data_IF_428652382988
#
_entry.id   IF_428652382988
#
_cell.length_a   1.000
_cell.length_b   1.000
_cell.length_c   1.000
_cell.angle_alpha   90.00
_cell.angle_beta   90.00
_cell.angle_gamma   90.00
#
_symmetry.space_group_name_H-M   'P 1'
#
loop_
_entity.id
_entity.type
_entity.pdbx_description
1 polymer ?
#
# COMPACT_ATOMS: atom_id res chain seq x y z
N UNK A 1 -14.22 -14.24 7.65
CA UNK A 1 -14.10 -12.64 8.75
C UNK A 1 -14.22 -11.75 8.43
N UNK A 2 -14.66 -10.44 8.99
CA UNK A 2 -14.96 -9.22 9.07
C UNK A 2 -14.45 -8.05 9.80
N UNK A 3 -13.36 -7.84 9.33
CA UNK A 3 -12.60 -6.79 10.53
C UNK A 3 -12.96 -5.18 9.90
N UNK A 4 -13.51 -4.12 10.87
CA UNK A 4 -13.98 -2.76 10.86
C UNK A 4 -13.64 -2.23 11.71
N UNK A 5 -13.32 -0.52 11.25
CA UNK A 5 -13.54 0.52 12.17
C UNK A 5 -12.04 0.65 13.57
N UNK A 6 -11.17 -0.66 13.00
CA UNK A 6 -10.35 -0.56 14.38
C UNK A 6 -8.86 -0.10 14.21
N UNK A 7 -8.30 0.26 15.43
CA UNK A 7 -6.82 0.94 15.03
C UNK A 7 -5.64 -0.06 15.47
N UNK A 8 -5.01 -0.22 14.55
CA UNK A 8 -3.52 -0.94 15.20
C UNK A 8 -2.26 -0.30 14.99
N UNK A 9 -1.64 -0.09 16.62
CA UNK A 9 -0.48 0.62 16.83
C UNK A 9 0.35 0.19 17.27
N UNK A 10 0.96 -0.74 17.35
CA UNK A 10 2.56 -1.18 18.11
C UNK A 10 3.24 0.21 18.67
N UNK A 11 3.58 0.67 17.96
CA UNK A 11 4.70 1.51 18.54
C UNK A 11 5.98 0.83 18.66
N UNK A 12 7.17 1.64 18.98
CA UNK A 12 8.32 1.67 18.40
C UNK A 12 9.07 0.53 19.92
N UNK A 13 8.52 0.15 21.20
CA UNK A 13 8.40 -0.70 22.37
C UNK A 13 7.67 -2.13 22.17
N UNK A 14 7.01 -2.63 21.01
CA UNK A 14 6.67 -3.82 21.03
C UNK A 14 7.42 -4.77 20.11
N UNK A 15 7.44 -6.00 20.60
CA UNK A 15 7.85 -6.76 19.72
C UNK A 15 8.66 -6.84 18.50
N UNK A 16 9.12 -6.90 17.48
CA UNK A 16 9.47 -7.45 15.92
C UNK A 16 8.33 -8.05 15.13
N UNK A 17 7.47 -7.42 14.67
CA UNK A 17 6.06 -7.66 13.39
C UNK A 17 5.33 -6.68 13.06
N UNK A 18 4.67 -7.29 12.35
CA UNK A 18 3.27 -6.57 11.85
C UNK A 18 2.41 -5.40 12.76
N UNK A 19 1.68 -4.56 12.26
CA UNK A 19 0.64 -3.82 13.17
C UNK A 19 -0.14 -4.98 12.40
N UNK A 20 -0.73 -5.79 11.56
CA UNK A 20 -1.51 -6.53 10.95
C UNK A 20 -1.29 -7.96 9.87
N UNK A 21 -1.13 -8.94 10.35
CA UNK A 21 -0.63 -10.01 9.47
C UNK A 21 -1.94 -10.75 9.02
N UNK A 22 -2.29 -11.36 7.70
CA UNK A 22 -3.08 -12.17 7.50
C UNK A 22 -2.52 -12.92 6.45
N UNK A 23 -1.85 -14.53 6.80
CA UNK A 23 -1.14 -14.93 5.47
C UNK A 23 -1.52 -16.87 5.60
N UNK A 24 -2.14 -17.48 4.49
CA UNK A 24 -2.68 -18.70 4.24
C UNK A 24 -3.86 -18.11 5.02
N UNK A 25 -4.63 -17.87 4.82
CA UNK A 25 -5.66 -17.90 5.54
C UNK A 25 -7.19 -17.24 4.19
N UNK A 26 -8.50 -17.88 4.32
CA UNK A 26 -9.43 -17.13 3.47
C UNK A 26 -10.57 -16.67 3.95
N UNK A 27 -11.84 -16.21 2.68
CA UNK A 27 -12.66 -15.34 3.11
C UNK A 27 -12.72 -14.40 4.42
N UNK A 28 -11.63 -13.25 4.00
CA UNK A 28 -11.22 -12.44 4.73
C UNK A 28 -11.95 -10.86 4.29
N UNK A 29 -12.29 -9.94 4.68
CA UNK A 29 -12.86 -8.51 4.49
C UNK A 29 -12.05 -7.40 5.81
N UNK A 30 -10.84 -6.99 5.03
CA UNK A 30 -10.69 -5.68 6.41
C UNK A 30 -11.29 -4.59 5.55
N UNK A 31 -11.66 -3.77 6.37
CA UNK A 31 -12.36 -2.41 6.04
C UNK A 31 -12.29 -1.52 6.89
N UNK A 32 -11.95 0.02 6.75
CA UNK A 32 -11.71 1.11 7.32
C UNK A 32 -11.34 0.92 8.64
N UNK A 33 -10.17 0.11 8.26
CA UNK A 33 -8.94 0.08 9.69
C UNK A 33 -7.57 0.86 9.29
N UNK A 34 -7.54 1.83 10.58
CA UNK A 34 -6.08 2.20 10.75
C UNK A 34 -4.90 1.33 11.07
N UNK A 35 -4.03 1.62 10.35
CA UNK A 35 -2.82 0.66 10.52
C UNK A 35 -1.50 1.46 10.59
N UNK A 36 -0.40 1.56 11.59
CA UNK A 36 0.95 2.23 12.02
C UNK A 36 1.64 1.45 12.78
N UNK A 37 3.08 2.66 13.32
CA UNK A 37 4.07 2.47 14.14
C UNK A 37 4.20 0.86 13.83
N UNK A 38 4.72 0.41 12.90
CA UNK A 38 5.05 -1.51 13.14
C UNK A 38 6.59 -1.36 12.92
N UNK A 39 7.33 -1.85 13.55
CA UNK A 39 9.21 -1.94 13.04
C UNK A 39 9.14 -3.41 12.12
N UNK A 40 8.25 -4.13 11.71
CA UNK A 40 8.77 -4.96 10.45
C UNK A 40 7.95 -4.58 9.31
N UNK A 41 6.80 -4.90 8.87
CA UNK A 41 5.56 -4.26 7.90
C UNK A 41 4.09 -3.70 8.44
N UNK A 42 3.97 -2.59 8.15
CA UNK A 42 2.42 -1.86 8.93
C UNK A 42 1.23 -3.31 8.37
N UNK A 43 1.23 -3.94 7.39
CA UNK A 43 0.18 -4.70 7.11
C UNK A 43 0.53 -5.55 5.90
N UNK A 44 0.81 -6.82 6.29
CA UNK A 44 1.31 -8.14 5.44
C UNK A 44 0.00 -8.56 4.94
N UNK A 45 -0.67 -8.88 3.89
CA UNK A 45 -1.98 -10.11 3.75
C UNK A 45 -1.83 -10.89 2.47
N UNK A 46 -0.83 -11.97 2.27
CA UNK A 46 -0.38 -12.58 1.50
C UNK A 46 -0.92 -14.19 1.13
N UNK A 47 -0.80 -14.97 -0.02
CA UNK A 47 -1.43 -16.41 0.01
C UNK A 47 -2.54 -16.79 0.65
N UNK A 48 -3.03 -15.95 0.52
CA UNK A 48 -4.83 -15.86 1.13
C UNK A 48 -5.61 -16.14 -0.16
N UNK A 49 -7.14 -16.67 0.16
CA UNK A 49 -7.29 -16.97 -0.76
C UNK A 49 -8.98 -16.01 -0.35
N UNK A 50 -9.22 -15.30 -1.79
CA UNK A 50 -10.86 -14.37 -1.54
C UNK A 50 -10.49 -13.53 -0.03
N UNK A 51 -9.82 -12.54 -0.21
CA UNK A 51 -9.58 -11.63 0.54
C UNK A 51 -9.52 -10.23 0.09
N UNK A 52 -10.19 -9.07 0.80
CA UNK A 52 -10.38 -7.82 0.60
C UNK A 52 -9.77 -7.04 1.74
N UNK A 53 -8.84 -5.86 1.28
CA UNK A 53 -8.37 -5.02 2.20
C UNK A 53 -8.99 -3.76 1.46
N UNK A 54 -9.80 -3.04 2.21
CA UNK A 54 -10.32 -1.96 1.04
C UNK A 54 -10.27 -0.44 2.52
N UNK A 55 -11.01 0.67 2.23
CA UNK A 55 -11.09 2.08 2.73
C UNK A 55 -9.82 2.00 3.68
N UNK A 56 -9.28 1.26 3.97
CA UNK A 56 -8.22 1.08 5.07
C UNK A 56 -6.67 2.13 5.07
N UNK A 57 -6.41 2.50 6.09
CA UNK A 57 -5.30 3.39 6.21
C UNK A 57 -4.00 2.60 6.46
N UNK A 58 -2.93 2.76 5.74
CA UNK A 58 -1.55 2.09 6.57
C UNK A 58 -0.83 3.04 6.53
N UNK A 59 0.02 3.45 7.55
CA UNK A 59 0.82 4.81 7.41
C UNK A 59 1.98 4.55 8.47
N UNK A 60 3.27 5.12 8.18
CA UNK A 60 4.27 5.50 9.11
C UNK A 60 5.09 4.30 9.82
N UNK A 61 5.15 2.95 9.34
CA UNK A 61 6.01 2.28 9.53
C UNK A 61 7.45 3.04 10.15
N UNK A 62 7.82 2.63 11.08
CA UNK A 62 9.24 2.72 11.94
C UNK A 62 10.20 2.52 11.42
N UNK A 63 10.90 2.80 11.01
CA UNK A 63 12.25 3.10 9.93
C UNK A 63 13.58 2.40 11.14
N UNK A 64 13.73 3.28 12.20
CA UNK A 64 14.89 2.73 13.25
C UNK A 64 14.28 2.62 14.54
N UNK A 65 13.90 1.44 14.76
CA UNK A 65 13.01 0.98 15.99
C UNK A 65 13.48 -0.05 16.67
N UNK A 66 14.23 -0.45 16.09
CA UNK A 66 15.15 -1.94 17.19
C UNK A 66 14.64 -3.75 16.16
N UNK A 67 14.84 -3.30 15.13
CA UNK A 67 14.31 -4.25 13.98
C UNK A 67 15.50 -5.09 13.82
N UNK A 68 15.48 -6.21 13.74
CA UNK A 68 16.70 -7.65 13.74
C UNK A 68 17.42 -6.90 12.53
N UNK A 69 16.90 -6.66 11.70
CA UNK A 69 17.71 -6.50 10.13
C UNK A 69 17.98 -5.00 9.94
N UNK A 70 18.16 -4.17 10.97
CA UNK A 70 18.64 -2.69 11.20
C UNK A 70 17.61 -1.82 10.76
N UNK A 71 17.80 -0.73 9.99
CA UNK A 71 16.41 0.40 9.25
C UNK A 71 15.93 -0.85 8.36
N UNK A 72 14.52 -0.59 8.98
CA UNK A 72 12.72 -1.51 8.18
C UNK A 72 12.16 -0.78 8.94
N UNK A 73 11.39 -0.23 8.16
CA UNK A 73 9.99 0.58 8.26
C UNK A 73 9.38 0.15 6.48
N UNK A 74 8.45 -0.82 6.71
CA UNK A 74 7.96 -1.26 5.34
C UNK A 74 6.56 -1.28 4.94
N UNK A 75 5.76 -0.61 4.36
CA UNK A 75 4.55 -0.68 3.84
C UNK A 75 3.76 -2.46 4.03
N UNK A 76 4.11 -3.31 3.36
CA UNK A 76 3.79 -4.45 3.81
C UNK A 76 3.56 -5.18 2.24
N UNK A 77 3.35 -6.76 2.44
CA UNK A 77 3.50 -7.72 1.25
C UNK A 77 1.81 -8.18 0.92
N UNK A 78 1.45 -8.21 -0.50
CA UNK A 78 -0.22 -8.14 -0.54
C UNK A 78 -0.26 -9.01 -2.07
N UNK A 79 -0.72 -10.17 -1.82
CA UNK A 79 -1.53 -10.93 -2.42
C UNK A 79 -2.08 -12.57 -2.54
N UNK A 80 -2.66 -13.14 -3.15
CA UNK A 80 -3.59 -14.10 -3.35
C UNK A 80 -4.12 -14.84 -4.26
N UNK A 81 -5.09 -15.51 -4.08
CA UNK A 81 -5.85 -16.09 -5.19
C UNK A 81 -7.38 -14.90 -4.83
N UNK A 82 -7.72 -14.13 -5.61
CA UNK A 82 -9.05 -13.64 -5.72
C UNK A 82 -8.71 -12.63 -4.51
N UNK A 83 -7.45 -11.62 -4.43
CA UNK A 83 -7.31 -10.75 -3.57
C UNK A 83 -7.63 -9.46 -3.79
N UNK A 84 -8.04 -8.81 -3.19
CA UNK A 84 -8.67 -7.38 -3.60
C UNK A 84 -8.09 -6.37 -2.50
N UNK A 85 -7.52 -5.23 -3.12
CA UNK A 85 -6.81 -4.16 -2.54
C UNK A 85 -7.31 -2.77 -3.01
N UNK A 86 -8.33 -2.39 -2.58
CA UNK A 86 -9.43 -1.22 -2.86
C UNK A 86 -9.38 -0.04 -2.02
N UNK A 87 -9.15 1.18 -2.73
CA UNK A 87 -9.48 2.56 -2.04
C UNK A 87 -8.49 2.46 -0.82
N UNK A 88 -7.29 2.39 -0.44
CA UNK A 88 -6.62 2.62 0.61
C UNK A 88 -5.70 3.34 0.17
N UNK A 89 -5.42 4.36 1.47
CA UNK A 89 -4.06 4.97 1.75
C UNK A 89 -2.96 3.82 2.29
N UNK A 90 -1.33 4.40 1.33
CA UNK A 90 -0.20 3.56 2.06
C UNK A 90 0.47 5.07 1.73
N UNK A 91 1.29 5.20 3.21
CA UNK A 91 1.50 6.14 2.93
C UNK A 91 2.95 6.47 4.08
N UNK A 92 4.09 6.78 3.62
CA UNK A 92 5.45 7.28 4.31
C UNK A 92 5.87 5.87 4.50
N UNK A 93 6.41 5.37 3.43
CA UNK A 93 7.11 3.78 4.01
C UNK A 93 8.24 3.84 3.20
N UNK A 94 9.82 3.19 3.68
CA UNK A 94 10.77 3.27 2.88
C UNK A 94 10.54 2.51 2.05
N UNK A 95 9.74 0.96 2.07
CA UNK A 95 9.85 0.34 1.10
C UNK A 95 8.40 -0.79 1.20
N UNK A 96 8.20 -1.49 0.10
CA UNK A 96 6.81 -2.32 0.11
C UNK A 96 5.46 -1.17 0.40
N UNK A 97 5.04 -0.46 -1.15
CA UNK A 97 4.41 0.22 -0.80
C UNK A 97 3.23 0.00 -1.87
N UNK A 98 2.72 -1.37 -1.87
CA UNK A 98 3.06 -2.38 -1.04
C UNK A 98 4.08 -3.45 -1.76
N UNK A 99 4.44 -4.48 -1.69
CA UNK A 99 4.74 -5.63 -2.07
C UNK A 99 3.98 -6.31 -2.83
N UNK A 100 4.03 -6.82 -4.18
CA UNK A 100 3.15 -7.31 -4.47
C UNK A 100 3.73 -8.90 -4.80
N UNK A 101 3.02 -9.66 -3.97
CA UNK A 101 3.28 -11.21 -3.72
C UNK A 101 3.04 -12.11 -4.97
N UNK A 102 3.69 -11.89 -5.73
CA UNK A 102 3.49 -13.39 -7.00
C UNK A 102 3.49 -14.56 -6.66
N UNK A 103 3.60 -15.91 -6.98
CA UNK A 103 3.72 -17.07 -6.75
C UNK A 103 4.74 -17.29 -5.42
N UNK A 104 6.02 -16.16 -5.95
CA UNK A 104 7.33 -16.86 -4.90
C UNK A 104 7.31 -17.64 -3.88
N UNK A 105 6.28 -17.22 -3.00
CA UNK A 105 6.50 -17.71 -1.48
C UNK A 105 5.62 -18.83 -0.87
N UNK A 106 5.42 -20.00 -1.90
CA UNK A 106 4.97 -21.16 -1.62
C UNK A 106 3.39 -21.15 -1.71
N UNK A 107 2.63 -20.26 -2.46
CA UNK A 107 1.26 -20.14 -2.33
C UNK A 107 0.98 -21.91 -1.96
N UNK A 108 -0.49 -21.67 -1.37
CA UNK A 108 -1.32 -22.99 -1.11
C UNK A 108 -2.03 -23.50 -2.44
N UNK A 109 -1.96 -22.47 -3.36
CA UNK A 109 -3.49 -22.70 -4.77
C UNK A 109 -1.87 -22.95 -5.92
N UNK A 110 -2.32 -23.75 -6.49
CA UNK A 110 -1.79 -22.87 -8.39
C UNK A 110 -1.54 -21.82 -8.59
N UNK A 111 -0.21 -21.68 -9.49
CA UNK A 111 0.52 -20.61 -10.21
C UNK A 111 -0.92 -20.01 -10.85
N UNK A 112 -1.47 -20.67 -11.37
CA UNK A 112 -2.76 -19.93 -12.46
C UNK A 112 -4.08 -19.24 -11.76
N UNK A 113 -3.75 -19.78 -10.18
CA UNK A 113 -5.13 -19.45 -9.61
C UNK A 113 -4.48 -17.95 -9.01
N UNK A 114 -3.97 -17.24 -8.88
CA UNK A 114 -3.16 -15.95 -8.39
C UNK A 114 -3.70 -15.16 -9.28
N UNK A 115 -4.12 -14.41 -8.31
CA UNK A 115 -4.91 -13.17 -9.25
C UNK A 115 -4.98 -12.26 -7.85
N UNK A 116 -4.40 -10.95 -8.32
CA UNK A 116 -4.69 -10.00 -6.90
C UNK A 116 -5.10 -8.53 -8.21
N UNK A 117 -6.05 -7.75 -7.34
CA UNK A 117 -6.54 -6.65 -8.03
C UNK A 117 -5.82 -5.06 -6.71
N UNK A 118 -5.27 -4.60 -7.29
CA UNK A 118 -4.72 -2.85 -6.89
C UNK A 118 -5.26 -1.34 -7.55
N UNK A 119 -6.28 -1.28 -6.52
CA UNK A 119 -7.15 -0.46 -7.24
C UNK A 119 -7.54 0.83 -6.45
N UNK A 120 -7.76 2.38 -7.28
CA UNK A 120 -7.84 3.23 -6.51
C UNK A 120 -7.18 3.84 -5.02
N UNK A 121 -6.11 2.95 -5.26
CA UNK A 121 -5.30 3.27 -3.86
C UNK A 121 -4.20 4.76 -3.91
N UNK A 122 -4.41 5.20 -2.89
CA UNK A 122 -3.16 6.20 -2.76
C UNK A 122 -2.22 5.97 -2.42
N UNK A 123 -1.01 6.19 -3.01
CA UNK A 123 0.59 5.80 -2.58
C UNK A 123 1.36 7.24 -2.37
N UNK A 124 1.71 7.33 -0.98
CA UNK A 124 2.82 8.44 -0.78
C UNK A 124 3.57 8.45 0.13
N UNK A 125 4.27 9.44 -0.55
CA UNK A 125 5.88 9.28 0.00
C UNK A 125 6.63 8.12 0.78
N UNK A 126 6.45 7.18 -0.60
CA UNK A 126 7.13 5.68 -0.20
C UNK A 126 9.06 6.37 -0.37
N UNK A 127 9.86 5.82 0.02
CA UNK A 127 11.48 5.45 0.32
C UNK A 127 11.83 5.35 -1.06
N UNK A 128 12.89 3.94 -1.25
CA UNK A 128 13.57 3.45 -2.29
C UNK A 128 12.84 2.68 -2.99
N UNK A 129 11.68 2.01 -2.45
CA UNK A 129 10.78 1.51 -3.63
C UNK A 129 9.19 2.19 -3.31
N UNK A 130 8.24 2.02 -4.11
CA UNK A 130 6.96 2.05 -4.36
C UNK A 130 6.38 1.09 -4.56
N UNK A 131 5.36 0.90 -5.37
CA UNK A 131 4.79 -0.78 -5.97
C UNK A 131 6.07 -1.73 -6.08
N UNK A 132 5.81 -2.73 -6.62
CA UNK A 132 7.28 -3.79 -7.06
C UNK A 132 6.92 -5.13 -6.56
N UNK A 133 7.49 -5.99 -7.47
CA UNK A 133 7.47 -7.59 -7.23
C UNK A 133 7.06 -8.57 -8.46
N UNK A 134 5.95 -9.27 -7.87
CA UNK A 134 4.52 -9.79 -8.71
C UNK A 134 5.70 -10.81 -9.38
N UNK A 135 6.70 -11.60 -8.63
CA UNK A 135 6.99 -13.23 -9.37
C UNK A 135 6.01 -14.23 -9.67
N UNK A 136 5.65 -14.25 -11.09
CA UNK A 136 4.77 -15.55 -11.25
C UNK A 136 3.31 -15.08 -10.90
N UNK A 137 3.00 -13.87 -10.73
CA UNK A 137 1.69 -13.80 -10.50
C UNK A 137 0.64 -12.67 -11.60
N UNK A 138 -0.24 -13.29 -11.69
CA UNK A 138 -0.96 -12.20 -12.65
C UNK A 138 -1.76 -10.66 -11.07
N UNK A 139 -1.79 -9.59 -11.82
CA UNK A 139 -2.71 -8.91 -11.16
C UNK A 139 -3.11 -7.53 -11.98
N UNK A 140 -4.06 -7.40 -11.52
CA UNK A 140 -4.03 -5.18 -12.43
C UNK A 140 -3.89 -4.57 -11.05
N UNK A 141 -3.09 -3.10 -11.44
CA UNK A 141 -2.92 -1.88 -10.75
C UNK A 141 -3.21 -0.95 -11.49
N UNK A 142 -4.59 -0.53 -11.29
CA UNK A 142 -5.27 0.68 -12.10
C UNK A 142 -6.07 1.50 -11.06
N UNK A 143 -6.10 2.59 -11.83
CA UNK A 143 -6.52 4.31 -11.46
C UNK A 143 -5.85 4.34 -9.73
N UNK A 144 -4.77 3.94 -9.25
CA UNK A 144 -4.28 4.55 -8.46
C UNK A 144 -3.62 6.03 -8.15
N UNK A 145 -3.22 6.20 -7.27
CA UNK A 145 -2.56 7.87 -7.45
C UNK A 145 -1.24 7.63 -6.62
N UNK A 146 -0.34 8.12 -7.08
CA UNK A 146 1.07 8.48 -6.77
C UNK A 146 1.49 9.37 -6.47
N UNK A 147 1.87 9.91 -5.45
CA UNK A 147 1.78 11.12 -4.89
C UNK A 147 3.48 11.44 -4.23
N UNK A 148 4.95 11.34 -5.12
CA UNK A 148 5.95 11.27 -4.42
C UNK A 148 6.43 12.76 -3.24
N UNK A 149 6.83 12.03 -2.43
CA UNK A 149 7.06 12.95 -1.17
C UNK A 149 8.37 13.39 -0.73
N UNK A 150 8.60 14.03 0.45
CA UNK A 150 10.44 14.07 0.83
C UNK A 150 11.06 12.73 0.50
N UNK A 151 10.38 11.51 0.85
CA UNK A 151 11.87 10.32 1.19
C UNK A 151 11.68 9.79 -0.11
N UNK A 152 11.04 10.31 -1.43
CA UNK A 152 11.40 9.64 -2.50
C UNK A 152 12.22 9.81 -3.86
N UNK A 153 12.92 8.39 -3.29
CA UNK A 153 14.17 8.52 -4.24
C UNK A 153 14.42 7.89 -5.69
N UNK A 154 12.94 7.41 -5.85
CA UNK A 154 12.55 6.75 -7.44
C UNK A 154 10.99 7.44 -7.87
N UNK A 155 10.83 7.10 -9.38
CA UNK A 155 9.85 8.21 -9.85
C UNK A 155 8.80 6.68 -10.24
N UNK A 156 9.52 5.82 -10.25
CA UNK A 156 8.71 4.34 -10.96
C UNK A 156 7.76 4.48 -10.13
N UNK A 157 6.26 4.14 -10.97
CA UNK A 157 5.11 3.14 -10.19
C UNK A 157 5.12 2.06 -9.92
N UNK A 158 6.01 0.80 -10.61
CA UNK A 158 5.85 -0.67 -10.67
C UNK A 158 7.66 -0.70 -10.82
N UNK A 159 8.12 -1.94 -10.14
CA UNK A 159 9.10 -2.70 -10.52
C UNK A 159 8.99 -3.63 -10.61
N UNK A 160 9.29 -4.59 -11.81
CA UNK A 160 8.95 -6.22 -11.50
C UNK A 160 9.96 -6.61 -10.98
N UNK A 161 10.15 -7.50 -10.29
CA UNK A 161 11.14 -8.79 -10.34
C UNK A 161 10.50 -9.81 -10.95
N UNK A 162 11.39 -9.96 -12.28
CA UNK A 162 11.29 -11.06 -12.97
C UNK A 162 12.12 -12.15 -12.24
N UNK A 163 11.72 -13.37 -12.36
CA UNK A 163 12.81 -15.12 -11.93
C UNK A 163 12.52 -16.05 -13.32
N UNK A 164 13.99 -16.44 -13.59
CA UNK A 164 13.88 -16.93 -15.01
C UNK A 164 13.27 -19.20 -14.32
N UNK A 165 13.19 -19.44 -12.88
CA UNK A 165 13.25 -20.52 -12.36
C UNK A 165 11.33 -20.27 -11.87
N UNK A 166 10.95 -19.59 -12.43
CA UNK A 166 9.38 -19.37 -11.58
C UNK A 166 8.20 -18.95 -13.51
N UNK A 167 7.51 -19.47 -13.85
CA UNK A 167 6.84 -19.26 -15.33
C UNK A 167 6.62 -17.79 -14.96
N UNK A 168 6.66 -17.00 -16.30
CA UNK A 168 6.13 -15.52 -16.79
C UNK A 168 4.51 -14.84 -15.82
N UNK A 169 4.61 -14.31 -14.55
CA UNK A 169 3.44 -13.52 -14.62
C UNK A 169 3.08 -12.73 -15.39
N UNK A 170 1.75 -11.92 -15.16
CA UNK A 170 1.15 -11.14 -16.03
C UNK A 170 0.55 -10.19 -15.42
N UNK A 171 0.50 -8.25 -15.73
CA UNK A 171 -0.39 -7.56 -15.43
C UNK A 171 -0.77 -6.66 -16.09
N UNK A 172 -2.03 -6.02 -15.91
CA UNK A 172 -2.89 -5.15 -16.05
C UNK A 172 -2.38 -3.81 -15.41
N UNK A 173 -1.76 -2.94 -15.96
CA UNK A 173 -1.15 -2.06 -15.46
C UNK A 173 -2.08 -0.56 -16.24
N UNK A 174 -2.80 0.39 -15.46
CA UNK A 174 -3.71 1.32 -16.59
C UNK A 174 -4.11 2.92 -15.51
N UNK A 175 -4.09 3.24 -16.34
CA UNK A 175 -4.55 4.93 -16.12
C UNK A 175 -4.28 5.14 -14.21
N UNK A 176 -2.75 4.96 -13.94
CA UNK A 176 -2.17 5.10 -12.78
C UNK A 176 -2.16 6.96 -12.77
N UNK A 177 -2.53 7.64 -11.66
CA UNK A 177 -1.79 8.89 -11.90
C UNK A 177 -0.95 9.06 -11.12
N UNK A 178 0.01 9.88 -11.94
CA UNK A 178 1.07 10.50 -10.87
C UNK A 178 1.39 12.03 -10.63
N UNK A 179 1.33 12.48 -9.64
CA UNK A 179 0.76 14.06 -9.05
C UNK A 179 2.59 14.77 -9.79
N UNK A 180 2.22 15.69 -10.31
CA UNK A 180 3.03 16.59 -10.73
C UNK A 180 3.10 16.69 -12.23
N UNK A 181 2.39 15.23 -13.54
CA UNK A 181 2.56 14.60 -14.22
C UNK A 181 1.20 15.18 -15.19
N UNK A 182 0.95 15.26 -16.60
CA UNK A 182 -0.10 15.55 -17.13
C UNK A 182 -0.50 13.66 -17.62
N UNK A 183 -1.72 13.47 -17.07
CA UNK A 183 -2.06 12.39 -17.08
C UNK A 183 -2.71 11.94 -18.95
N UNK A 184 -1.97 11.11 -19.25
CA UNK A 184 -1.76 10.47 -20.63
C UNK A 184 -1.61 8.84 -20.43
N UNK A 185 -2.09 8.39 -21.16
CA UNK A 185 -2.01 6.30 -21.42
C UNK A 185 -0.43 5.86 -21.38
N UNK A 186 0.17 6.49 -21.90
CA UNK A 186 1.41 6.58 -22.22
C UNK A 186 2.26 6.36 -21.18
N UNK A 187 1.78 7.41 -19.48
CA UNK A 187 2.73 7.63 -18.88
C UNK A 187 2.92 6.33 -18.27
N UNK A 188 2.02 5.17 -17.63
CA UNK A 188 2.36 4.36 -17.02
C UNK A 188 3.77 3.35 -17.30
N UNK A 189 2.98 2.87 -18.66
CA UNK A 189 4.60 2.58 -19.24
C UNK A 189 5.82 3.23 -18.94
N UNK A 190 6.09 4.64 -18.89
CA UNK A 190 7.55 5.38 -18.80
C UNK A 190 8.02 5.00 -17.25
N UNK A 191 6.99 4.70 -16.46
CA UNK A 191 7.25 4.48 -15.29
C UNK A 191 7.03 3.16 -14.29
N UNK A 192 7.28 2.36 -15.72
CA UNK A 192 7.49 0.68 -14.92
C UNK A 192 9.06 0.26 -15.19
N UNK A 193 9.64 -0.23 -14.41
CA UNK A 193 11.23 -0.78 -14.69
C UNK A 193 11.16 -2.33 -14.49
N UNK A 194 12.45 -2.86 -14.67
CA UNK A 194 13.02 -3.77 -14.26
C UNK A 194 14.32 -4.50 -13.49
N UNK A 195 14.21 -5.01 -12.17
CA UNK A 195 14.86 -4.71 -11.18
C UNK A 195 16.54 -5.28 -11.96
N UNK A 196 17.53 -4.74 -12.16
CA UNK A 196 18.97 -4.87 -12.21
C UNK A 196 19.07 -5.69 -13.76
N UNK A 197 18.00 -4.71 -14.53
CA UNK A 197 17.93 -5.11 -15.85
C UNK A 197 18.20 -3.50 -16.83
N UNK A 198 19.14 -3.55 -17.87
CA UNK A 198 19.65 -2.39 -18.74
C UNK A 198 17.96 -2.27 -19.35
N UNK A 199 17.66 -1.25 -20.31
CA UNK A 199 16.67 -0.39 -20.68
C UNK A 199 15.75 -1.04 -22.04
N UNK A 200 16.51 -2.19 -22.49
CA UNK A 200 16.42 -2.68 -23.77
C UNK A 200 15.90 -4.40 -23.29
N UNK A 201 16.60 -5.10 -22.40
CA UNK A 201 16.22 -6.50 -21.79
C UNK A 201 14.90 -6.02 -20.73
N UNK A 202 14.71 -5.09 -20.14
CA UNK A 202 13.60 -4.19 -19.64
C UNK A 202 12.14 -4.72 -20.24
N UNK A 203 12.44 -3.87 -21.73
CA UNK A 203 11.51 -3.30 -22.61
C UNK A 203 11.08 -4.81 -22.74
N UNK A 204 11.56 -5.85 -23.42
CA UNK A 204 11.54 -7.53 -23.93
C UNK A 204 10.65 -7.90 -22.96
N UNK A 205 11.48 -7.87 -21.69
CA UNK A 205 10.00 -8.81 -20.51
C UNK A 205 9.17 -7.84 -19.94
N UNK A 206 8.82 -6.71 -20.37
CA UNK A 206 7.49 -6.10 -20.25
C UNK A 206 6.61 -6.23 -21.26
N UNK A 207 7.23 -6.03 -22.74
CA UNK A 207 6.69 -7.01 -23.76
C UNK A 207 5.71 -7.90 -23.57
N UNK A 208 6.45 -9.11 -22.90
CA UNK A 208 5.84 -10.92 -22.78
C UNK A 208 4.84 -9.97 -21.17
N UNK A 209 5.44 -9.64 -20.67
CA UNK A 209 4.75 -8.98 -18.93
C UNK A 209 3.25 -8.45 -19.11
N UNK A 210 3.14 -7.70 -20.06
CA UNK A 210 1.87 -6.50 -19.56
C UNK A 210 1.03 -6.80 -20.84
N UNK A 211 -0.32 -7.04 -19.94
CA UNK A 211 -1.10 -6.97 -20.76
C UNK A 211 -2.16 -6.14 -20.94
N UNK A 212 -3.27 -6.07 -22.41
CA UNK A 212 -4.04 -5.00 -22.74
C UNK A 212 -5.61 -5.00 -22.13
N UNK A 213 -5.65 -6.19 -21.53
CA UNK A 213 -6.98 -5.98 -20.93
C UNK A 213 -6.96 -6.62 -19.30
N UNK A 214 -7.85 -6.22 -18.76
CA UNK A 214 -7.76 -6.63 -17.29
C UNK A 214 -8.34 -8.26 -17.14
N UNK A 215 -7.87 -9.42 -16.10
CA UNK A 215 -7.87 -10.28 -15.80
C UNK A 215 -9.23 -10.80 -15.53
N UNK A 216 -10.65 -9.92 -15.48
CA UNK A 216 -11.89 -10.03 -14.95
C UNK A 216 -12.80 -8.83 -15.41
N UNK A 217 -13.85 -8.41 -16.19
CA UNK A 217 -15.04 -7.56 -16.51
C UNK A 217 -15.25 -7.01 -14.96
N UNK A 218 -15.46 -6.05 -14.65
CA UNK A 218 -15.54 -5.24 -13.68
C UNK A 218 -16.67 -3.99 -14.42
N UNK A 219 -18.06 -3.86 -13.26
CA UNK A 219 -18.79 -2.53 -13.57
C UNK A 219 -18.24 -1.37 -12.47
N UNK A 220 -18.56 -0.05 -12.82
CA UNK A 220 -17.99 1.36 -12.27
C UNK A 220 -16.66 1.08 -11.83
N UNK A 221 -15.46 1.64 -12.38
CA UNK A 221 -14.87 2.31 -10.92
C UNK A 221 -14.68 3.26 -10.88
N UNK A 222 -13.86 3.46 -10.26
CA UNK A 222 -13.64 5.35 -9.82
C UNK A 222 -12.61 6.13 -10.85
N UNK A 223 -12.29 6.57 -11.12
CA UNK A 223 -11.15 7.31 -11.46
C UNK A 223 -10.08 7.65 -10.85
N UNK A 224 -9.08 7.93 -10.74
CA UNK A 224 -8.05 8.50 -9.87
C UNK A 224 -8.11 9.98 -9.20
N UNK A 225 -8.92 10.61 -10.07
CA UNK A 225 -9.23 11.96 -8.99
C UNK A 225 -10.52 11.25 -8.11
N UNK A 226 -11.51 10.69 -8.52
CA UNK A 226 -12.53 10.33 -7.72
C UNK A 226 -12.30 9.74 -6.63
N UNK A 227 -10.68 8.87 -6.48
CA UNK A 227 -9.95 8.05 -5.47
C UNK A 227 -9.49 8.95 -4.34
N UNK A 228 -8.54 9.94 -5.19
CA UNK A 228 -8.21 11.22 -4.57
C UNK A 228 -8.82 11.79 -3.49
N UNK A 229 -10.42 12.50 -3.99
CA UNK A 229 -11.25 13.09 -3.46
C UNK A 229 -11.88 12.65 -2.66
N UNK A 230 -12.10 11.13 -2.91
CA UNK A 230 -12.97 10.17 -1.90
C UNK A 230 -11.51 9.90 -0.81
N UNK A 231 -10.97 9.38 -0.75
CA UNK A 231 -10.03 9.47 0.49
C UNK A 231 -9.28 10.69 0.78
N UNK A 232 -8.70 11.45 0.19
CA UNK A 232 -7.97 12.34 0.97
C UNK A 232 -8.51 13.43 1.22
N UNK A 233 -9.79 14.01 0.14
CA UNK A 233 -10.37 15.34 0.69
C UNK A 233 -11.84 15.12 1.48
N UNK A 234 -12.18 13.62 1.18
CA UNK A 234 -13.17 13.55 2.37
C UNK A 234 -13.05 13.12 3.31
N UNK A 235 -11.82 12.39 3.23
CA UNK A 235 -11.53 11.96 5.09
C UNK A 235 -12.07 10.56 4.79
N UNK A 236 -12.88 9.53 3.67
CA UNK A 236 -13.53 8.68 3.97
C UNK A 236 -12.52 7.02 3.76
N UNK A 237 -11.70 7.11 4.89
CA UNK A 237 -10.42 6.30 4.55
C UNK A 237 -10.00 5.91 5.86
N UNK A 238 -9.46 4.50 6.47
CA UNK A 238 -9.12 4.55 7.75
C UNK A 238 -10.13 4.30 8.78
N UNK A 239 -9.78 4.20 9.87
CA UNK A 239 -11.31 3.94 10.89
C UNK A 239 -11.69 5.52 11.39
N UNK A 240 -12.42 5.53 10.51
CA UNK A 240 -13.29 7.01 10.71
C UNK A 240 -14.24 6.71 11.81
N UNK A 241 -15.09 5.56 12.74
CA UNK A 241 -16.24 5.61 14.05
C UNK A 241 -15.13 5.33 14.87
N UNK A 242 -15.85 5.72 16.56
CA UNK A 242 -16.49 6.68 16.31
C UNK A 242 -16.53 8.09 15.89
N UNK A 243 -14.70 8.30 15.44
CA UNK A 243 -14.20 9.22 15.51
C UNK A 243 -13.23 9.08 14.25
N UNK A 244 -12.61 10.01 13.62
CA UNK A 244 -11.00 9.74 13.34
C UNK A 244 -10.04 10.61 13.84
N UNK A 245 -9.12 10.19 14.45
CA UNK A 245 -8.21 9.95 15.38
C UNK A 245 -7.15 11.07 14.94
N UNK A 246 -6.17 12.32 15.55
CA UNK A 246 -5.55 12.85 14.86
C UNK A 246 -4.42 12.42 14.42
N UNK A 247 -3.88 11.34 14.15
CA UNK A 247 -2.95 10.42 13.55
C UNK A 247 -2.90 10.33 11.81
N UNK A 248 -4.47 9.53 11.91
CA UNK A 248 -5.42 9.28 10.78
C UNK A 248 -5.31 10.97 9.34
N UNK A 249 -5.83 12.07 10.59
CA UNK A 249 -5.44 13.41 10.47
C UNK A 249 -4.38 13.55 9.85
N UNK A 250 -3.40 13.50 10.48
CA UNK A 250 -2.07 14.03 9.90
C UNK A 250 -1.93 13.31 8.91
N UNK A 251 -1.78 11.99 9.13
CA UNK A 251 -1.63 11.38 7.56
C UNK A 251 -2.01 12.18 6.41
N UNK A 252 -3.67 12.28 6.43
CA UNK A 252 -4.44 12.79 5.53
C UNK A 252 -3.86 14.21 5.52
N UNK A 253 -3.36 15.45 6.19
CA UNK A 253 -2.69 16.64 6.16
C UNK A 253 -1.49 16.41 5.30
N UNK A 254 -0.74 15.48 5.71
CA UNK A 254 0.61 15.30 5.07
C UNK A 254 0.36 15.30 3.45
N UNK A 255 -0.41 14.27 3.37
CA UNK A 255 -1.02 14.27 1.53
C UNK A 255 -1.31 15.02 0.95
N UNK A 256 -2.36 15.83 1.63
CA UNK A 256 -2.71 16.97 1.15
C UNK A 256 -1.50 18.94 0.64
N UNK A 257 -0.34 18.86 1.82
CA UNK A 257 -0.14 19.68 2.02
C UNK A 257 1.68 19.10 2.30
N UNK A 258 1.95 18.01 1.10
CA UNK A 258 3.48 17.35 1.47
C UNK A 258 4.55 18.45 1.69
N UNK A 259 4.61 19.94 0.97
CA UNK A 259 5.09 20.72 1.94
C UNK A 259 5.69 21.20 3.44
N UNK A 260 4.47 20.69 4.59
CA UNK A 260 4.40 20.69 5.76
C UNK A 260 5.32 19.70 6.42
N UNK A 261 5.63 18.78 5.52
CA UNK A 261 6.36 17.09 6.33
C UNK A 261 8.08 18.01 7.18
N UNK A 262 8.28 17.36 8.17
CA UNK A 262 9.38 17.38 8.61
C UNK A 262 10.21 16.31 8.26
N UNK A 263 11.17 16.45 8.23
CA UNK A 263 12.32 15.32 7.73
C UNK A 263 11.86 14.99 6.59
N UNK A 264 12.36 13.56 6.29
CA UNK A 264 11.77 12.92 5.08
C UNK A 264 10.41 11.98 5.03
N UNK A 265 9.92 12.60 6.61
CA UNK A 265 8.39 12.23 6.67
C UNK A 265 8.11 10.69 7.32
N UNK A 266 9.10 9.79 6.93
CA UNK A 266 9.33 8.70 7.76
C UNK A 266 9.76 8.81 9.54
N UNK A 267 9.34 8.13 9.98
CA UNK A 267 9.56 8.41 11.64
C UNK A 267 9.99 7.30 11.72
N UNK A 268 10.68 7.15 13.16
CA UNK A 268 11.31 6.32 13.91
C UNK A 268 10.62 5.94 15.28
N UNK A 269 10.08 7.02 15.85
CA UNK A 269 8.89 6.95 17.05
C UNK A 269 7.76 7.35 16.55
N UNK A 270 6.39 6.68 17.18
CA UNK A 270 5.28 7.43 17.12
C UNK A 270 5.43 8.39 18.10
N UNK A 271 6.35 8.87 18.98
CA UNK A 271 6.69 10.37 19.91
C UNK A 271 6.76 11.12 19.02
N UNK A 272 6.86 10.74 17.51
CA UNK A 272 6.92 12.34 16.59
C UNK A 272 6.11 12.83 16.15
N UNK A 273 5.03 12.03 16.57
CA UNK A 273 3.23 12.43 15.72
C UNK A 273 2.55 12.30 16.93
N UNK A 274 2.86 11.77 17.79
CA UNK A 274 1.77 11.97 19.17
C UNK A 274 2.35 12.83 20.44
N UNK A 275 2.15 13.32 21.18
CA UNK A 275 3.23 14.33 22.23
C UNK A 275 3.22 13.17 23.53
N UNK A 276 2.32 11.62 23.66
CA UNK A 276 2.54 10.59 24.62
C UNK A 276 0.95 9.99 24.39
N UNK A 277 1.15 8.47 24.47
CA UNK A 277 0.22 7.78 24.26
C UNK A 277 -1.04 7.89 25.38
N UNK A 278 -0.47 8.93 26.65
CA UNK A 278 -1.82 9.33 27.76
C UNK A 278 -2.57 10.85 26.76
N UNK A 279 -1.78 11.36 26.20
CA UNK A 279 -2.22 12.50 25.12
C UNK A 279 -3.49 11.59 23.74
N UNK A 280 -2.88 10.56 23.26
CA UNK A 280 -3.36 10.13 22.52
C UNK A 280 -4.94 9.52 22.91
N UNK A 281 -4.44 8.97 24.03
CA UNK A 281 -5.81 7.78 24.75
C UNK A 281 -6.92 8.72 24.89
N UNK A 282 -6.78 10.07 25.22
CA UNK A 282 -7.30 11.10 25.99
C UNK A 282 -8.87 11.36 24.79
N UNK A 283 -8.25 11.44 23.60
CA UNK A 283 -9.33 11.73 22.40
C UNK A 283 -10.08 10.83 22.14
N UNK A 284 -9.94 9.79 22.86
CA UNK A 284 -11.55 8.72 23.16
C UNK A 284 -12.12 8.78 24.00
N UNK A 285 -11.86 9.58 25.29
CA UNK A 285 -12.15 9.46 26.36
C UNK A 285 -13.66 10.61 26.78
N UNK A 286 -13.25 11.50 25.66
CA UNK A 286 -14.30 12.92 25.68
C UNK A 286 -15.78 12.05 24.48
N UNK A 287 -16.97 12.67 25.47
CA UNK A 287 -18.21 12.37 25.24
C UNK A 287 -18.02 13.04 23.46
N UNK A 288 -18.27 11.88 22.41
CA UNK A 288 -18.86 12.27 21.07
C UNK A 288 -20.18 12.89 21.31
N UNK A 289 -20.16 14.30 20.82
CA UNK A 289 -21.04 14.18 20.50
C UNK A 289 -21.86 14.13 19.23
N UNK A 290 -22.83 12.76 19.43
CA UNK A 290 -23.32 12.02 18.09
C UNK A 290 -24.05 13.53 17.66
N UNK A 291 -23.56 13.77 16.70
CA UNK A 291 -24.60 14.26 15.23
C UNK A 291 -25.73 13.77 14.42
#
# INVERSE_FOLDING_TARGET
MIIRYLRFRPGQHSPEGDAMTARRQHDIIIDHCSLSWANDEVGSFYNNENFTLQYSLLAESLRDSGHSKGEHGYGGIWGGKNASFLRNIVASHTSRNPRINGYRLGAPYSQSETLVDIRNNVIFNWGFKSVYGAEGGKFNLVDNVFIPGPASTVDWIFELWHREDISMGHGYIHCNAFAGTSDDAQADRSRITVVDMDKEKANAILDDFLVSKTFYNESAALSSDEAYQQLVQSGDVGATLPVQDSVDKHVLDMIRHPQTIKGDGIIDSELEVISSWQDYEAEFTQPVERK
#
